data_IF_105007943540
#
_entry.id   IF_105007943540
#
_cell.length_a   1.000
_cell.length_b   1.000
_cell.length_c   1.000
_cell.angle_alpha   90.00
_cell.angle_beta   90.00
_cell.angle_gamma   90.00
#
_symmetry.space_group_name_H-M   'P 1'
#
loop_
_entity.id
_entity.type
_entity.pdbx_description
1 polymer ?
#
# COMPACT_ATOMS: atom_id res chain seq x y z
N UNK A 1 4.64 -26.32 56.61
CA UNK A 1 4.46 -26.15 55.45
C UNK A 1 5.23 -25.53 54.90
N UNK A 2 6.65 -25.69 54.33
CA UNK A 2 7.45 -24.83 54.26
C UNK A 2 7.30 -24.61 52.37
N UNK A 3 7.26 -23.40 52.56
CA UNK A 3 7.13 -22.52 50.93
C UNK A 3 8.64 -22.31 50.70
N UNK A 4 8.91 -23.07 49.37
CA UNK A 4 10.75 -22.50 49.44
C UNK A 4 10.67 -21.53 48.61
N UNK A 5 11.64 -21.01 48.76
CA UNK A 5 11.97 -19.21 48.18
C UNK A 5 13.09 -19.95 47.05
N UNK A 6 13.03 -19.68 46.08
CA UNK A 6 13.53 -19.73 44.89
C UNK A 6 13.75 -18.05 44.48
N UNK A 7 15.62 -18.29 44.56
CA UNK A 7 15.69 -16.78 44.59
C UNK A 7 15.94 -16.41 43.09
N UNK A 8 15.58 -15.07 43.22
CA UNK A 8 15.32 -14.43 41.43
C UNK A 8 17.36 -13.73 40.65
N UNK A 9 17.87 -14.14 42.23
CA UNK A 9 19.27 -13.89 42.01
C UNK A 9 20.38 -15.03 40.68
N UNK A 10 19.75 -16.42 41.00
CA UNK A 10 20.65 -16.99 39.76
C UNK A 10 20.58 -17.04 38.34
N UNK A 11 19.51 -16.19 38.03
CA UNK A 11 18.98 -15.95 36.87
C UNK A 11 19.50 -15.24 36.00
N UNK A 12 19.95 -14.16 36.90
CA UNK A 12 20.75 -13.17 36.12
C UNK A 12 22.70 -13.24 36.22
N UNK A 13 23.26 -14.13 36.84
CA UNK A 13 24.56 -14.71 36.63
C UNK A 13 24.91 -15.09 35.82
N UNK A 14 23.78 -16.33 35.27
CA UNK A 14 24.30 -17.40 33.85
C UNK A 14 24.77 -17.02 32.51
N UNK A 15 24.07 -15.56 32.47
CA UNK A 15 23.77 -14.62 31.09
C UNK A 15 25.39 -14.57 30.60
N UNK A 16 26.38 -14.33 31.44
CA UNK A 16 27.90 -13.66 30.92
C UNK A 16 28.83 -14.70 30.78
N UNK A 17 29.28 -16.29 30.88
CA UNK A 17 29.47 -17.03 30.62
C UNK A 17 29.89 -16.86 29.44
N UNK A 18 30.97 -17.82 28.53
CA UNK A 18 31.15 -17.31 26.88
C UNK A 18 30.67 -18.17 26.26
N UNK A 19 29.97 -19.17 26.71
CA UNK A 19 29.32 -20.41 26.13
C UNK A 19 28.13 -20.45 26.78
N UNK A 20 27.40 -19.68 27.21
CA UNK A 20 26.28 -20.03 28.04
C UNK A 20 25.11 -20.10 26.89
N UNK A 21 23.97 -21.47 26.90
CA UNK A 21 22.69 -21.08 26.14
C UNK A 21 21.81 -20.09 26.06
N UNK A 22 21.47 -19.08 25.84
CA UNK A 22 20.30 -17.75 25.99
C UNK A 22 18.92 -18.34 25.11
N UNK A 23 18.24 -18.86 26.23
CA UNK A 23 17.38 -19.22 26.30
C UNK A 23 16.15 -18.04 26.00
N UNK A 24 15.22 -18.06 25.03
CA UNK A 24 14.32 -17.15 24.70
C UNK A 24 12.93 -17.21 24.42
N UNK A 25 12.00 -17.08 25.05
CA UNK A 25 10.52 -17.94 24.95
C UNK A 25 9.84 -17.33 24.21
N UNK A 26 9.27 -17.44 23.75
CA UNK A 26 8.40 -16.65 21.92
C UNK A 26 6.84 -17.53 22.08
N UNK A 27 5.70 -16.32 22.06
CA UNK A 27 4.56 -16.68 22.22
C UNK A 27 4.51 -16.40 20.70
N UNK A 28 3.49 -17.01 20.07
CA UNK A 28 2.67 -17.70 19.09
C UNK A 28 1.54 -17.15 18.77
N UNK A 29 0.45 -16.35 18.71
CA UNK A 29 -0.67 -16.37 18.26
C UNK A 29 -1.27 -15.62 17.11
N UNK A 30 -2.51 -15.24 17.17
CA UNK A 30 -3.26 -14.69 15.73
C UNK A 30 -2.64 -13.29 15.57
N UNK A 31 -2.15 -12.79 15.58
CA UNK A 31 -1.33 -12.85 14.21
C UNK A 31 0.04 -12.39 14.56
N UNK A 32 0.64 -12.82 15.98
CA UNK A 32 1.65 -11.89 16.08
C UNK A 32 2.33 -12.97 17.05
N UNK A 33 3.97 -12.57 17.10
CA UNK A 33 5.08 -13.02 17.72
C UNK A 33 5.26 -12.37 18.79
N UNK A 34 5.11 -12.94 20.12
CA UNK A 34 6.03 -12.24 21.07
C UNK A 34 6.75 -12.87 22.19
N UNK A 35 7.88 -12.33 21.97
CA UNK A 35 8.50 -10.84 21.73
C UNK A 35 8.72 -10.30 20.24
N UNK A 36 8.23 -9.21 19.75
CA UNK A 36 8.07 -8.83 18.14
C UNK A 36 10.00 -8.48 17.80
N UNK A 37 10.91 -8.95 18.81
CA UNK A 37 12.34 -8.27 18.53
C UNK A 37 12.82 -9.01 19.49
N UNK A 38 13.79 -9.56 19.07
CA UNK A 38 14.72 -10.73 19.49
C UNK A 38 16.38 -10.59 19.65
N UNK A 39 17.26 -10.27 20.38
CA UNK A 39 18.79 -9.54 20.21
C UNK A 39 19.61 -10.59 20.66
N UNK A 40 20.56 -11.00 20.06
CA UNK A 40 20.98 -11.96 20.48
C UNK A 40 22.83 -11.70 19.81
N UNK A 41 24.42 -12.26 20.12
CA UNK A 41 25.28 -11.88 19.50
C UNK A 41 25.31 -13.13 18.51
N UNK A 42 26.36 -12.47 17.85
CA UNK A 42 26.92 -13.35 16.68
C UNK A 42 27.85 -14.18 17.63
N UNK A 43 27.78 -16.11 17.16
CA UNK A 43 28.21 -16.74 17.78
C UNK A 43 28.09 -17.43 19.14
N UNK A 44 26.64 -16.72 19.80
CA UNK A 44 25.99 -17.29 20.76
C UNK A 44 24.97 -18.35 20.71
N UNK A 45 24.97 -19.08 21.40
CA UNK A 45 24.12 -20.67 21.01
C UNK A 45 23.07 -19.99 21.64
N UNK A 46 21.84 -20.47 20.73
CA UNK A 46 20.66 -19.67 20.99
C UNK A 46 19.41 -20.74 21.16
N UNK A 47 18.41 -20.63 22.14
CA UNK A 47 17.32 -21.71 22.42
C UNK A 47 16.01 -20.71 22.09
N UNK A 48 14.99 -20.96 21.11
CA UNK A 48 14.37 -20.46 21.52
C UNK A 48 12.97 -20.99 21.56
N UNK A 49 12.46 -20.81 22.91
CA UNK A 49 11.22 -22.11 23.25
C UNK A 49 10.07 -21.15 22.70
N UNK A 50 9.02 -21.83 21.50
CA UNK A 50 7.97 -21.04 21.18
C UNK A 50 7.06 -21.82 21.32
N UNK A 51 5.84 -21.20 21.94
CA UNK A 51 4.73 -21.55 22.11
C UNK A 51 3.37 -20.93 21.37
N UNK A 52 2.80 -22.14 20.81
CA UNK A 52 1.64 -21.37 20.31
C UNK A 52 0.18 -21.77 21.16
N UNK A 53 -0.40 -20.57 21.09
CA UNK A 53 -1.70 -20.51 22.31
C UNK A 53 -2.80 -20.77 22.03
N UNK A 54 -3.21 -21.12 20.45
CA UNK A 54 -4.61 -21.12 19.74
C UNK A 54 -4.40 -22.30 18.67
N UNK A 55 -3.80 -21.53 17.49
CA UNK A 55 -3.71 -22.86 16.06
C UNK A 55 -2.45 -22.89 15.98
N UNK A 56 -2.25 -23.94 14.97
CA UNK A 56 -0.98 -24.26 14.13
C UNK A 56 -0.26 -22.90 13.39
N UNK A 57 1.27 -22.66 13.74
CA UNK A 57 1.84 -21.89 13.02
C UNK A 57 3.47 -22.34 12.71
N UNK A 58 3.84 -21.51 11.70
CA UNK A 58 5.42 -22.08 11.19
C UNK A 58 5.86 -20.34 12.12
N UNK A 59 7.15 -20.67 12.29
CA UNK A 59 8.30 -20.15 12.31
C UNK A 59 9.47 -20.61 11.86
N UNK A 60 9.87 -19.37 10.61
CA UNK A 60 11.27 -19.41 10.16
C UNK A 60 11.89 -18.22 9.76
N UNK A 61 12.99 -18.15 10.04
CA UNK A 61 14.53 -17.76 9.41
C UNK A 61 15.10 -18.06 8.55
N UNK A 62 14.92 -17.37 7.33
CA UNK A 62 15.59 -18.05 6.33
C UNK A 62 16.73 -17.92 6.51
N UNK A 63 17.33 -16.64 6.71
CA UNK A 63 19.04 -16.54 6.43
C UNK A 63 19.32 -17.40 7.66
N UNK A 64 19.27 -18.41 8.44
CA UNK A 64 19.63 -19.08 9.22
C UNK A 64 19.30 -20.96 8.96
N UNK A 65 18.09 -20.78 7.67
CA UNK A 65 17.68 -22.32 7.54
C UNK A 65 16.80 -22.82 8.53
N UNK A 66 16.15 -22.02 9.23
CA UNK A 66 15.34 -22.66 10.51
C UNK A 66 13.94 -22.42 9.27
N UNK A 67 13.39 -23.51 9.49
CA UNK A 67 11.46 -23.43 9.40
C UNK A 67 10.86 -24.46 9.99
N UNK A 68 9.68 -24.71 11.00
CA UNK A 68 9.86 -25.30 11.78
C UNK A 68 8.14 -24.93 12.31
N UNK A 69 7.34 -26.14 12.58
CA UNK A 69 5.66 -26.21 12.63
C UNK A 69 5.67 -26.24 14.14
N UNK A 70 4.52 -25.19 14.76
CA UNK A 70 4.34 -25.40 15.97
C UNK A 70 3.04 -25.46 15.88
N UNK A 71 2.48 -26.78 16.22
CA UNK A 71 1.22 -27.22 16.70
C UNK A 71 0.63 -26.52 17.32
N UNK A 72 -1.30 -26.32 17.53
CA UNK A 72 -2.08 -25.34 18.30
C UNK A 72 -1.80 -26.40 19.43
N UNK A 73 -1.43 -25.07 20.74
CA UNK A 73 -1.34 -25.31 21.96
C UNK A 73 -0.02 -25.89 22.69
N UNK A 74 1.06 -26.26 21.95
CA UNK A 74 1.82 -27.15 21.85
C UNK A 74 3.58 -26.31 21.66
N UNK A 75 4.28 -26.60 22.51
CA UNK A 75 5.46 -25.73 22.49
C UNK A 75 6.74 -26.50 21.49
N UNK A 76 7.63 -25.49 20.63
CA UNK A 76 8.64 -26.36 19.46
C UNK A 76 9.83 -25.18 20.36
N UNK A 77 10.83 -26.32 20.78
CA UNK A 77 12.50 -25.65 20.86
C UNK A 77 12.97 -25.56 19.17
N UNK A 78 13.93 -24.26 18.88
CA UNK A 78 14.43 -24.20 18.06
C UNK A 78 15.99 -24.07 18.59
N UNK A 79 16.88 -24.63 18.17
CA UNK A 79 18.23 -24.52 18.76
C UNK A 79 19.47 -24.29 17.37
N UNK A 80 19.62 -23.03 17.69
CA UNK A 80 21.04 -22.58 15.85
C UNK A 80 21.97 -21.01 16.96
N UNK A 81 22.82 -21.55 16.50
CA UNK A 81 24.21 -20.49 16.50
C UNK A 81 24.06 -19.59 15.06
N UNK A 82 23.67 -17.93 15.46
CA UNK A 82 24.26 -17.01 14.36
C UNK A 82 25.37 -16.78 14.22
N UNK A 83 25.80 -16.90 12.86
CA UNK A 83 27.30 -17.00 12.10
C UNK A 83 27.52 -15.43 11.52
N UNK A 84 26.66 -14.54 11.72
CA UNK A 84 26.95 -13.36 10.67
C UNK A 84 25.89 -11.88 11.61
N UNK A 85 26.47 -10.92 11.57
CA UNK A 85 25.53 -9.76 12.37
C UNK A 85 24.60 -9.22 11.06
N UNK A 86 23.48 -8.75 11.94
CA UNK A 86 22.55 -8.37 10.91
C UNK A 86 21.13 -8.34 11.58
N UNK A 87 20.48 -7.69 10.55
CA UNK A 87 18.49 -7.18 11.07
C UNK A 87 18.29 -8.53 10.59
N UNK A 88 17.16 -9.79 10.52
CA UNK A 88 16.86 -10.94 10.26
C UNK A 88 15.57 -11.01 10.53
N UNK A 89 14.84 -11.09 9.45
CA UNK A 89 13.17 -11.94 9.58
C UNK A 89 12.70 -12.91 9.65
N UNK A 90 11.76 -13.04 11.09
CA UNK A 90 11.47 -14.23 11.08
C UNK A 90 9.87 -14.21 10.75
N UNK A 91 9.26 -15.12 10.51
CA UNK A 91 8.02 -14.98 10.30
C UNK A 91 7.02 -16.17 10.49
N UNK A 92 5.69 -16.52 10.29
CA UNK A 92 5.30 -17.73 10.15
C UNK A 92 4.93 -18.09 8.74
N UNK A 93 5.57 -19.59 8.50
CA UNK A 93 5.43 -20.24 7.18
C UNK A 93 4.95 -20.97 7.12
N UNK A 94 3.21 -20.85 8.28
CA UNK A 94 2.35 -21.85 7.64
C UNK A 94 0.63 -21.14 8.16
N UNK A 95 -0.23 -21.21 6.97
CA UNK A 95 -1.23 -20.59 6.77
C UNK A 95 -2.00 -20.29 8.37
N UNK A 96 -2.48 -19.40 8.99
CA UNK A 96 -2.71 -19.34 10.12
C UNK A 96 -4.04 -18.85 10.15
N UNK A 97 -4.43 -18.07 9.48
CA UNK A 97 -5.71 -17.53 9.35
C UNK A 97 -5.54 -15.91 8.59
N UNK A 98 -6.50 -15.02 8.06
CA UNK A 98 -6.68 -13.83 7.90
C UNK A 98 -5.16 -13.06 8.80
N UNK A 99 -4.62 -12.93 8.23
CA UNK A 99 -3.68 -11.93 8.55
C UNK A 99 -1.91 -12.64 8.85
N UNK A 100 -2.17 -13.75 8.52
CA UNK A 100 -0.98 -14.66 8.48
C UNK A 100 0.11 -13.65 7.91
N UNK A 101 0.18 -13.38 6.78
CA UNK A 101 0.94 -12.65 6.13
C UNK A 101 2.17 -11.33 6.69
N UNK A 102 1.32 -11.18 8.11
CA UNK A 102 1.70 -9.57 9.10
C UNK A 102 2.43 -10.41 10.28
N UNK A 103 2.10 -11.47 10.84
CA UNK A 103 2.28 -12.37 11.46
C UNK A 103 4.20 -12.26 11.22
N UNK A 104 4.70 -11.77 11.40
CA UNK A 104 6.53 -11.37 11.68
C UNK A 104 6.94 -10.87 12.75
N UNK A 105 8.36 -10.87 12.79
CA UNK A 105 9.61 -10.21 13.80
C UNK A 105 10.96 -10.48 13.02
N UNK A 106 11.47 -9.17 13.96
CA UNK A 106 13.31 -9.27 13.90
C UNK A 106 13.86 -9.69 14.91
N UNK A 107 14.76 -10.27 14.05
CA UNK A 107 15.94 -11.13 15.08
C UNK A 107 17.20 -9.63 14.88
N UNK A 108 17.61 -9.54 16.10
CA UNK A 108 18.90 -8.81 15.73
C UNK A 108 20.06 -9.68 16.27
N UNK A 109 21.17 -10.02 15.45
CA UNK A 109 22.75 -10.27 15.93
C UNK A 109 23.68 -9.10 15.43
N UNK A 110 23.98 -9.16 16.90
CA UNK A 110 25.13 -7.86 16.91
C UNK A 110 26.16 -8.91 17.20
N UNK A 111 27.37 -7.85 16.96
CA UNK A 111 29.12 -8.11 16.60
C UNK A 111 29.24 -8.53 18.45
N UNK A 112 30.51 -9.32 18.36
CA UNK A 112 30.98 -9.22 19.61
C UNK A 112 31.52 -8.06 20.50
N UNK A 113 32.16 -7.04 19.53
CA UNK A 113 32.39 -6.08 20.24
C UNK A 113 32.05 -4.55 20.28
N UNK A 114 30.59 -4.59 20.31
CA UNK A 114 29.54 -3.83 21.03
C UNK A 114 29.33 -3.53 22.45
N UNK A 115 29.78 -4.62 23.11
CA UNK A 115 29.51 -4.93 24.71
C UNK A 115 30.45 -4.54 25.45
N UNK A 116 31.15 -4.15 25.33
CA UNK A 116 32.09 -3.20 26.26
C UNK A 116 30.74 -1.34 26.59
N UNK A 117 29.88 -1.96 27.14
CA UNK A 117 28.96 -0.94 28.08
C UNK A 117 30.33 -0.29 29.10
N UNK A 118 30.70 0.52 29.27
CA UNK A 118 31.12 1.26 29.99
C UNK A 118 30.10 1.41 31.31
N UNK A 119 30.21 0.52 31.92
CA UNK A 119 29.16 0.33 33.36
C UNK A 119 29.67 0.85 34.34
N UNK A 120 29.73 2.47 33.82
CA UNK A 120 29.67 3.23 34.95
C UNK A 120 29.19 2.93 36.37
N UNK A 121 28.73 1.86 36.49
CA UNK A 121 27.96 1.54 37.85
C UNK A 121 28.59 2.47 39.16
N UNK A 122 28.20 3.37 39.92
CA UNK A 122 28.42 4.22 40.78
C UNK A 122 27.21 3.48 42.16
N UNK A 123 28.07 2.90 43.30
CA UNK A 123 27.37 2.81 44.82
C UNK A 123 27.92 3.51 45.77
N UNK A 124 26.55 4.40 46.04
CA UNK A 124 26.95 5.89 47.00
C UNK A 124 25.99 4.54 48.07
N UNK A 125 26.70 4.95 49.55
CA UNK A 125 26.43 5.15 50.52
C UNK A 125 25.53 6.27 51.05
N UNK A 126 24.37 6.48 51.14
CA UNK A 126 23.42 7.45 51.87
C UNK A 126 23.96 7.87 53.45
N UNK A 127 24.75 9.09 53.46
CA UNK A 127 25.57 9.58 54.47
C UNK A 127 24.42 9.86 55.70
N UNK A 128 22.89 9.93 55.18
CA UNK A 128 21.95 10.69 56.03
C UNK A 128 20.93 9.18 56.57
N UNK A 129 21.33 8.37 56.39
CA UNK A 129 20.02 6.87 56.40
C UNK A 129 21.04 5.64 56.07
N UNK A 130 21.70 5.37 57.80
CA UNK A 130 22.49 4.01 57.61
C UNK A 130 21.70 2.71 56.96
N UNK A 131 22.37 2.20 56.56
CA UNK A 131 21.61 1.12 55.57
C UNK A 131 20.68 1.13 54.44
N UNK A 132 21.27 2.41 54.05
CA UNK A 132 20.50 2.83 52.34
C UNK A 132 21.92 3.14 51.34
N UNK A 133 21.49 2.15 50.64
CA UNK A 133 22.40 1.93 48.98
C UNK A 133 22.06 3.13 47.84
N UNK A 134 22.78 4.00 47.52
CA UNK A 134 21.75 3.97 45.86
C UNK A 134 22.70 3.51 45.01
N UNK A 135 22.19 2.78 44.06
CA UNK A 135 23.18 2.81 42.82
C UNK A 135 22.25 2.84 41.72
N UNK A 136 23.88 4.05 40.82
CA UNK A 136 23.63 4.60 39.54
C UNK A 136 24.12 3.99 38.70
N UNK A 137 23.50 3.45 37.45
CA UNK A 137 24.19 2.77 36.52
C UNK A 137 22.92 3.12 35.08
N UNK A 138 23.92 3.48 33.87
CA UNK A 138 23.01 3.92 32.69
C UNK A 138 21.61 5.50 33.40
N UNK A 139 22.20 5.97 33.98
CA UNK A 139 21.17 6.76 34.64
C UNK A 139 19.73 6.97 35.04
N UNK A 140 20.30 5.41 35.43
CA UNK A 140 18.81 5.20 36.49
C UNK A 140 19.38 4.85 38.01
N UNK A 141 19.08 5.66 39.18
CA UNK A 141 18.86 5.73 40.00
C UNK A 141 18.46 4.53 40.86
N UNK A 142 18.84 3.81 41.47
CA UNK A 142 17.71 2.98 42.57
C UNK A 142 18.62 2.95 44.08
N UNK A 143 17.26 3.00 44.89
CA UNK A 143 17.50 3.19 46.32
C UNK A 143 17.18 2.16 46.75
N UNK A 144 18.52 1.24 47.55
CA UNK A 144 18.20 0.23 48.46
C UNK A 144 18.15 0.38 49.65
N UNK A 145 17.49 -0.11 50.59
CA UNK A 145 17.15 0.07 51.98
C UNK A 145 17.15 -1.54 52.19
N UNK A 146 18.14 -1.79 53.34
CA UNK A 146 18.55 -2.77 53.90
C UNK A 146 18.13 -3.12 55.32
N UNK A 147 17.44 -1.97 55.90
CA UNK A 147 17.03 -2.31 57.13
C UNK A 147 15.22 -2.50 56.73
N UNK A 148 15.09 -1.73 55.72
CA UNK A 148 13.18 -2.08 55.52
C UNK A 148 12.85 -3.17 54.45
N UNK A 149 14.41 -3.82 54.01
CA UNK A 149 14.65 -4.63 52.45
C UNK A 149 13.57 -3.81 51.80
N UNK A 150 13.47 -3.07 51.20
CA UNK A 150 12.83 -2.07 50.16
C UNK A 150 13.54 -1.55 49.08
N UNK A 151 13.26 -1.65 48.07
CA UNK A 151 14.03 -1.37 46.14
C UNK A 151 13.21 -0.17 45.78
N UNK A 152 13.24 0.90 46.20
CA UNK A 152 12.54 2.28 45.52
C UNK A 152 13.15 2.48 44.10
N UNK A 153 12.74 2.57 42.96
CA UNK A 153 13.66 3.73 41.77
C UNK A 153 13.37 5.19 42.13
N UNK A 154 14.45 5.88 42.28
CA UNK A 154 14.23 7.04 42.59
C UNK A 154 13.96 7.67 41.12
N UNK A 155 13.10 8.34 40.71
CA UNK A 155 12.58 8.81 39.54
C UNK A 155 12.68 10.32 39.72
N UNK A 156 13.58 11.52 39.69
CA UNK A 156 14.13 12.73 39.90
C UNK A 156 12.95 12.81 38.65
N UNK A 157 12.12 14.15 39.09
CA UNK A 157 11.22 14.56 38.02
C UNK A 157 11.53 16.04 37.77
N UNK A 158 12.39 15.90 36.54
CA UNK A 158 12.71 17.07 36.07
C UNK A 158 12.48 18.02 36.45
N UNK A 159 12.97 19.56 36.44
CA UNK A 159 11.92 20.89 36.20
C UNK A 159 11.57 20.98 35.02
N UNK A 160 10.68 21.87 34.91
CA UNK A 160 10.01 22.15 33.55
C UNK A 160 11.16 22.32 32.25
N UNK A 161 12.03 21.25 31.35
CA UNK A 161 12.83 21.45 30.53
C UNK A 161 12.06 21.71 29.09
N UNK A 162 12.41 22.66 28.57
CA UNK A 162 11.66 22.95 27.08
C UNK A 162 12.49 21.57 26.06
N UNK A 163 11.31 21.57 25.35
CA UNK A 163 11.69 21.11 24.07
C UNK A 163 12.18 20.18 23.67
N UNK A 164 12.68 18.58 23.84
CA UNK A 164 12.92 17.57 23.02
C UNK A 164 11.49 16.23 23.60
N UNK A 165 11.17 15.85 22.22
CA UNK A 165 11.23 15.17 21.63
C UNK A 165 10.98 14.85 20.04
N UNK A 166 11.34 15.57 18.86
CA UNK A 166 11.06 15.65 17.75
C UNK A 166 11.68 13.98 17.44
N UNK A 167 12.71 13.05 17.78
CA UNK A 167 12.93 11.88 17.43
C UNK A 167 11.75 10.85 17.83
N UNK A 168 11.30 10.85 19.22
CA UNK A 168 10.49 10.09 19.89
C UNK A 168 9.17 10.42 19.54
N UNK A 169 8.44 11.59 18.57
CA UNK A 169 7.33 11.73 17.91
C UNK A 169 7.54 10.95 16.18
N UNK A 170 8.56 11.19 16.16
CA UNK A 170 9.24 10.54 14.79
C UNK A 170 9.10 9.43 14.82
N UNK A 171 9.31 8.50 15.93
CA UNK A 171 9.59 6.61 15.88
C UNK A 171 8.18 6.74 15.98
N UNK A 172 7.22 6.97 16.71
CA UNK A 172 5.35 6.77 16.75
C UNK A 172 5.12 7.16 15.91
N UNK A 173 5.66 8.39 14.91
CA UNK A 173 4.58 8.81 13.81
C UNK A 173 5.21 8.07 12.48
N UNK A 174 6.32 7.30 12.87
CA UNK A 174 7.15 6.06 11.91
C UNK A 174 6.43 5.15 12.01
N UNK A 175 5.59 4.33 13.17
CA UNK A 175 5.23 3.13 13.89
C UNK A 175 3.61 3.12 13.14
N UNK A 176 2.90 4.49 13.35
CA UNK A 176 1.70 4.89 12.66
C UNK A 176 1.74 4.68 11.69
N UNK A 177 2.81 5.35 10.71
CA UNK A 177 2.76 5.70 9.15
C UNK A 177 3.07 4.10 8.41
N UNK A 178 2.93 2.81 8.87
CA UNK A 178 3.39 1.70 8.48
C UNK A 178 2.35 1.02 8.04
N UNK A 179 1.05 1.35 8.33
CA UNK A 179 -0.24 0.73 7.51
C UNK A 179 -0.83 1.55 6.22
N UNK A 180 -0.09 1.87 5.52
CA UNK A 180 -0.27 2.99 4.20
C UNK A 180 -1.95 2.58 4.16
N UNK A 181 -2.38 3.96 4.05
CA UNK A 181 -3.98 4.52 4.44
C UNK A 181 -4.57 3.37 3.05
N UNK A 182 -4.08 3.72 1.80
CA UNK A 182 -5.11 3.08 0.82
C UNK A 182 -3.51 2.79 -0.49
N UNK A 183 -4.30 2.25 -1.26
CA UNK A 183 -3.47 1.58 -2.45
C UNK A 183 -2.92 2.72 -3.70
N UNK A 184 -2.45 2.29 -4.60
CA UNK A 184 -1.97 3.31 -5.62
C UNK A 184 -3.23 4.03 -6.40
N UNK A 185 -4.42 3.00 -6.29
CA UNK A 185 -4.84 3.63 -7.42
C UNK A 185 -6.71 3.43 -6.57
N UNK A 186 -7.68 3.98 -6.67
CA UNK A 186 -9.12 3.73 -6.38
C UNK A 186 -9.46 2.24 -6.96
N UNK A 187 -10.50 2.86 -8.37
CA UNK A 187 -10.81 2.34 -9.63
C UNK A 187 -9.97 1.97 -10.33
N UNK A 188 -9.47 3.43 -10.77
CA UNK A 188 -8.89 4.12 -11.80
C UNK A 188 -8.24 5.30 -11.40
N UNK A 189 -8.67 6.26 -10.62
CA UNK A 189 -8.19 7.37 -10.29
C UNK A 189 -6.38 7.30 -9.26
N UNK A 190 -5.95 7.59 -9.61
CA UNK A 190 -4.34 7.58 -8.99
C UNK A 190 -4.67 8.34 -7.40
N UNK A 191 -3.81 7.44 -6.52
CA UNK A 191 -3.34 8.31 -5.16
C UNK A 191 -1.99 8.72 -5.33
N UNK A 192 -1.51 9.20 -4.24
CA UNK A 192 -0.43 9.96 -4.47
C UNK A 192 0.74 8.71 -3.73
N UNK A 193 0.10 7.77 -3.33
CA UNK A 193 0.93 6.49 -2.35
C UNK A 193 2.18 6.08 -3.16
N UNK A 194 3.10 6.50 -2.28
CA UNK A 194 4.50 6.12 -2.43
C UNK A 194 4.97 5.08 -2.58
N UNK A 195 5.91 4.75 -4.01
CA UNK A 195 6.01 3.13 -4.67
C UNK A 195 7.72 3.20 -3.63
N UNK A 196 7.75 2.09 -2.75
CA UNK A 196 8.79 1.76 -1.84
C UNK A 196 10.11 1.70 -2.79
N UNK A 197 11.55 2.01 -2.05
CA UNK A 197 12.89 1.99 -2.59
C UNK A 197 12.66 0.40 -3.52
N UNK A 198 13.61 -0.28 -4.64
CA UNK A 198 13.75 -1.17 -4.52
C UNK A 198 12.32 -1.77 -4.62
N UNK A 199 11.22 -1.69 -4.40
CA UNK A 199 10.05 -2.40 -3.97
C UNK A 199 9.55 -2.47 -5.80
N UNK A 200 8.92 -4.13 -6.28
CA UNK A 200 8.61 -4.34 -7.50
C UNK A 200 6.57 -4.26 -7.19
N UNK A 201 5.85 -3.89 -7.53
CA UNK A 201 5.02 -4.13 -7.56
C UNK A 201 3.64 -4.15 -9.33
N UNK A 202 3.30 -5.70 -8.89
CA UNK A 202 2.45 -5.45 -10.25
C UNK A 202 0.96 -4.64 -10.16
N UNK A 203 0.61 -4.37 -11.20
CA UNK A 203 -0.65 -3.99 -10.97
C UNK A 203 -1.59 -4.77 -12.02
N UNK A 204 -2.76 -5.54 -12.01
CA UNK A 204 -3.74 -6.09 -12.71
C UNK A 204 -5.12 -5.49 -12.71
N UNK A 205 -5.85 -5.37 -13.76
CA UNK A 205 -6.76 -5.04 -13.74
C UNK A 205 -7.63 -5.87 -14.64
N UNK A 206 -9.35 -6.23 -15.07
CA UNK A 206 -10.22 -7.31 -15.05
C UNK A 206 -11.58 -6.03 -15.73
N UNK A 207 -12.01 -6.06 -16.88
CA UNK A 207 -13.10 -5.17 -17.05
C UNK A 207 -13.89 -6.23 -17.52
N UNK A 208 -14.98 -6.46 -17.54
CA UNK A 208 -16.06 -7.52 -18.28
C UNK A 208 -16.89 -5.89 -19.27
N UNK A 209 -17.39 -6.72 -20.65
CA UNK A 209 -17.61 -5.41 -21.37
C UNK A 209 -19.51 -5.08 -21.40
N UNK A 210 -19.64 -6.04 -20.95
CA UNK A 210 -21.63 -5.98 -20.52
C UNK A 210 -21.87 -5.18 -19.49
N UNK A 211 -22.54 -4.01 -19.62
CA UNK A 211 -23.08 -3.27 -18.11
C UNK A 211 -24.21 -4.15 -17.16
N UNK A 212 -23.93 -4.03 -15.68
CA UNK A 212 -24.97 -4.90 -15.02
C UNK A 212 -26.07 -4.13 -15.32
N UNK A 213 -27.20 -4.99 -15.67
CA UNK A 213 -28.53 -4.83 -16.20
C UNK A 213 -29.82 -5.03 -15.05
N UNK A 214 -30.87 -4.22 -14.96
CA UNK A 214 -31.30 -4.86 -14.02
C UNK A 214 -32.24 -6.30 -13.29
N UNK A 215 -32.19 -6.85 -12.76
CA UNK A 215 -32.03 -7.88 -11.59
C UNK A 215 -32.40 -9.29 -12.56
N UNK A 216 -33.50 -9.16 -12.81
CA UNK A 216 -34.14 -10.03 -14.31
C UNK A 216 -33.53 -10.60 -15.09
N UNK A 217 -32.99 -9.07 -15.87
CA UNK A 217 -31.76 -9.44 -16.95
C UNK A 217 -30.30 -10.10 -16.40
N UNK A 218 -29.79 -9.21 -15.15
CA UNK A 218 -28.80 -9.84 -15.13
C UNK A 218 -28.41 -10.98 -14.43
N UNK A 219 -29.56 -11.77 -14.20
CA UNK A 219 -29.34 -13.19 -13.73
C UNK A 219 -29.45 -13.99 -14.57
N UNK A 220 -29.87 -14.13 -16.03
CA UNK A 220 -29.05 -15.00 -17.33
C UNK A 220 -28.21 -14.25 -17.66
N UNK A 221 -27.36 -12.99 -17.47
CA UNK A 221 -26.12 -12.72 -17.81
C UNK A 221 -24.79 -13.25 -16.69
N UNK A 222 -25.14 -13.37 -15.87
CA UNK A 222 -24.51 -13.62 -14.55
C UNK A 222 -23.69 -12.42 -14.25
N UNK A 223 -24.83 -11.20 -14.11
CA UNK A 223 -24.45 -9.79 -14.11
C UNK A 223 -23.13 -9.15 -15.13
N UNK A 224 -23.11 -10.03 -16.54
CA UNK A 224 -22.14 -9.49 -17.42
C UNK A 224 -20.72 -10.11 -17.18
N UNK A 225 -20.71 -11.16 -16.43
CA UNK A 225 -19.70 -11.66 -16.31
C UNK A 225 -19.12 -13.06 -16.94
N UNK A 226 -20.18 -13.17 -18.03
CA UNK A 226 -19.63 -14.22 -19.10
C UNK A 226 -19.76 -13.47 -20.30
N UNK A 227 -19.36 -12.02 -20.28
CA UNK A 227 -19.16 -11.42 -21.46
C UNK A 227 -17.41 -11.31 -21.45
N UNK A 228 -17.34 -11.01 -22.71
CA UNK A 228 -15.93 -10.34 -23.29
C UNK A 228 -15.25 -9.52 -22.02
N UNK A 229 -13.86 -9.82 -22.13
CA UNK A 229 -13.35 -8.82 -20.70
C UNK A 229 -12.05 -8.44 -21.43
N UNK A 230 -11.73 -7.41 -20.61
CA UNK A 230 -10.48 -6.57 -20.90
C UNK A 230 -9.52 -6.57 -19.71
N UNK A 231 -8.33 -7.30 -19.67
CA UNK A 231 -7.10 -7.46 -18.77
C UNK A 231 -6.07 -6.26 -19.24
N UNK A 232 -5.97 -5.42 -18.10
CA UNK A 232 -4.48 -5.11 -18.49
C UNK A 232 -3.47 -5.28 -17.30
N UNK A 233 -2.54 -5.28 -17.79
CA UNK A 233 -1.31 -5.78 -16.50
C UNK A 233 -0.30 -4.04 -16.62
N UNK A 234 0.25 -3.87 -15.44
CA UNK A 234 1.21 -2.71 -15.38
C UNK A 234 2.05 -3.22 -14.11
N UNK A 235 3.12 -2.58 -14.12
CA UNK A 235 4.41 -2.83 -13.21
C UNK A 235 4.83 -1.47 -12.88
N UNK A 236 5.06 -1.14 -11.15
CA UNK A 236 5.68 -0.38 -11.13
C UNK A 236 6.79 -0.38 -10.16
N UNK A 237 8.02 -0.16 -10.30
CA UNK A 237 9.11 -0.22 -9.69
C UNK A 237 9.83 0.98 -8.90
N UNK A 238 10.16 1.18 -7.51
CA UNK A 238 11.13 2.40 -6.97
C UNK A 238 12.26 2.37 -7.04
N UNK A 239 12.49 3.07 -8.08
CA UNK A 239 14.18 3.50 -7.87
C UNK A 239 14.88 4.38 -6.01
N UNK A 240 14.47 5.30 -6.06
CA UNK A 240 14.30 5.91 -5.06
C UNK A 240 13.60 5.72 -4.34
N UNK A 241 13.61 6.23 -2.71
CA UNK A 241 12.25 6.61 -1.80
C UNK A 241 11.07 7.82 -2.53
N UNK A 242 11.52 8.28 -3.45
CA UNK A 242 10.72 9.10 -4.20
C UNK A 242 10.59 8.79 -5.84
N UNK A 243 11.59 8.54 -6.42
CA UNK A 243 11.12 7.94 -7.68
C UNK A 243 11.23 6.74 -7.89
N UNK A 244 9.82 6.72 -8.67
CA UNK A 244 9.40 5.14 -9.48
C UNK A 244 9.58 5.04 -11.29
N UNK A 245 9.45 4.48 -11.57
CA UNK A 245 8.99 4.27 -12.75
C UNK A 245 7.69 3.16 -12.66
N UNK A 246 7.54 3.06 -14.61
CA UNK A 246 5.95 2.11 -14.71
C UNK A 246 5.99 1.95 -15.90
N UNK A 247 5.47 0.37 -16.44
CA UNK A 247 5.32 0.25 -17.21
C UNK A 247 3.64 -0.40 -17.41
N UNK A 248 2.73 -0.10 -18.69
CA UNK A 248 1.08 -0.57 -18.48
C UNK A 248 1.40 -1.13 -19.85
N UNK A 249 0.31 -2.83 -20.46
CA UNK A 249 -0.06 -2.55 -21.19
C UNK A 249 -1.64 -2.59 -20.93
N UNK A 250 -2.50 -2.15 -21.92
CA UNK A 250 -4.25 -2.38 -21.81
C UNK A 250 -4.45 -2.63 -23.37
N UNK A 251 -5.05 -3.51 -23.73
CA UNK A 251 -5.70 -4.35 -25.03
C UNK A 251 -7.25 -3.04 -25.72
N UNK A 252 -6.83 -1.97 -24.61
CA UNK A 252 -7.72 -0.53 -25.90
C UNK A 252 -6.91 0.59 -25.71
N UNK A 253 -7.34 0.86 -27.50
CA UNK A 253 -6.28 1.73 -27.59
C UNK A 253 -7.41 3.47 -27.80
N UNK A 254 -7.63 3.96 -28.48
CA UNK A 254 -8.23 5.93 -28.15
C UNK A 254 -9.39 5.26 -29.32
N UNK A 255 -9.26 4.17 -30.73
CA UNK A 255 -10.42 4.03 -31.51
C UNK A 255 -10.96 3.00 -31.52
N UNK A 256 -10.50 1.98 -30.81
CA UNK A 256 -10.69 0.40 -31.21
C UNK A 256 -10.26 -0.29 -30.20
N UNK A 257 -10.45 -2.11 -30.35
CA UNK A 257 -9.24 -2.50 -29.56
C UNK A 257 -7.85 -2.89 -30.08
N UNK A 258 -6.85 -2.56 -29.70
CA UNK A 258 -5.99 -2.67 -29.86
C UNK A 258 -4.85 -2.87 -28.75
N UNK A 259 -3.23 -2.80 -28.31
CA UNK A 259 -2.86 -2.55 -27.33
C UNK A 259 -1.89 -1.30 -27.43
N UNK A 260 -2.67 -1.05 -26.60
CA UNK A 260 -1.68 0.23 -25.81
C UNK A 260 -0.76 -0.19 -24.82
N UNK A 261 0.45 0.47 -24.85
CA UNK A 261 1.31 0.49 -24.02
C UNK A 261 1.70 1.71 -23.54
N UNK A 262 2.02 1.76 -21.97
CA UNK A 262 1.95 3.17 -21.15
C UNK A 262 3.57 3.02 -20.66
N UNK A 263 4.33 3.63 -20.76
CA UNK A 263 5.85 4.15 -19.74
C UNK A 263 5.77 5.38 -19.13
N UNK A 264 5.98 5.36 -18.20
CA UNK A 264 6.24 6.37 -17.18
C UNK A 264 7.08 6.78 -16.20
N UNK A 265 7.32 7.86 -15.32
CA UNK A 265 8.02 7.98 -14.36
C UNK A 265 7.28 9.07 -13.24
N UNK A 266 7.11 8.65 -11.97
CA UNK A 266 6.84 9.33 -11.04
C UNK A 266 7.44 9.39 -10.00
N UNK A 267 7.26 10.90 -9.69
CA UNK A 267 8.17 11.41 -8.27
C UNK A 267 7.61 11.95 -7.31
N UNK A 268 7.27 11.61 -5.97
CA UNK A 268 6.85 11.72 -4.94
C UNK A 268 7.33 13.11 -4.07
N UNK A 269 6.52 13.85 -3.84
CA UNK A 269 7.32 15.41 -3.36
C UNK A 269 7.36 15.28 -1.71
N UNK A 270 6.17 15.10 -1.31
CA UNK A 270 5.15 15.57 -0.24
C UNK A 270 4.88 14.10 -0.10
N UNK A 271 4.95 13.79 1.69
CA UNK A 271 4.16 12.78 2.53
C UNK A 271 2.87 13.89 3.10
N UNK A 272 2.44 13.51 3.62
CA UNK A 272 1.19 14.06 4.71
C UNK A 272 1.61 13.22 5.86
N UNK A 273 2.57 14.36 6.54
CA UNK A 273 2.84 14.41 7.87
C UNK A 273 2.35 15.75 8.59
N UNK A 274 3.37 16.16 9.93
CA UNK A 274 3.13 17.31 10.32
C UNK A 274 3.85 18.64 10.27
N UNK A 275 4.41 18.16 8.77
CA UNK A 275 4.96 19.37 8.06
C UNK A 275 3.78 19.92 6.50
N UNK A 276 3.83 18.58 6.43
CA UNK A 276 2.81 18.75 4.82
C UNK A 276 1.03 18.58 5.37
N UNK A 277 -0.05 19.47 5.26
CA UNK A 277 -1.21 18.97 5.33
C UNK A 277 -1.71 17.83 4.25
N UNK A 278 -0.84 17.32 3.26
CA UNK A 278 -1.03 16.97 1.92
C UNK A 278 -0.29 16.18 1.63
N UNK A 279 -0.38 14.68 0.88
CA UNK A 279 0.67 14.12 0.29
C UNK A 279 0.80 14.39 -0.76
N UNK A 280 1.39 14.61 -1.85
CA UNK A 280 1.49 15.08 -3.30
C UNK A 280 2.63 14.30 -4.26
N UNK A 281 2.23 13.87 -5.14
CA UNK A 281 2.95 13.15 -6.28
C UNK A 281 2.86 13.27 -7.54
N UNK A 282 3.54 13.39 -9.16
CA UNK A 282 3.22 13.52 -10.27
C UNK A 282 3.76 12.61 -10.63
N UNK A 283 3.31 12.31 -11.88
CA UNK A 283 3.43 11.33 -12.65
C UNK A 283 2.99 12.15 -14.30
N UNK A 284 4.53 11.56 -14.81
CA UNK A 284 4.83 11.90 -16.48
C UNK A 284 4.79 10.26 -17.06
N UNK A 285 4.27 10.38 -18.32
CA UNK A 285 4.09 8.88 -19.00
C UNK A 285 3.78 9.33 -20.59
N UNK A 286 4.47 8.45 -21.28
CA UNK A 286 3.83 8.55 -22.83
C UNK A 286 3.09 6.70 -22.95
N UNK A 287 2.23 6.76 -23.51
CA UNK A 287 1.50 6.23 -24.21
C UNK A 287 1.70 6.02 -25.79
N UNK A 288 1.85 4.35 -26.39
CA UNK A 288 1.28 4.59 -27.60
C UNK A 288 0.33 3.01 -28.48
N UNK A 289 -0.41 3.21 -29.28
CA UNK A 289 -1.49 2.19 -29.56
C UNK A 289 -0.06 1.27 -30.39
N UNK A 290 -0.56 0.05 -30.76
CA UNK A 290 -0.22 -0.76 -31.42
C UNK A 290 0.93 -1.64 -30.73
N UNK A 291 0.80 -1.85 -29.58
CA UNK A 291 2.34 -2.11 -28.79
C UNK A 291 3.69 -1.25 -28.75
N UNK A 292 2.85 0.55 -28.84
CA UNK A 292 3.92 1.64 -29.12
C UNK A 292 4.58 1.33 -30.55
N UNK A 293 3.19 1.35 -31.49
CA UNK A 293 3.88 1.61 -32.78
C UNK A 293 3.70 3.19 -33.32
N UNK A 294 2.57 3.82 -32.62
CA UNK A 294 1.94 4.56 -32.83
C UNK A 294 0.92 5.41 -32.41
N UNK A 295 -0.03 6.47 -32.83
CA UNK A 295 -0.77 7.31 -31.82
C UNK A 295 -0.38 7.73 -30.75
N UNK A 296 1.00 8.56 -30.12
CA UNK A 296 1.15 8.61 -28.76
C UNK A 296 0.71 9.81 -28.31
N UNK A 297 0.58 9.49 -27.25
CA UNK A 297 -0.06 10.46 -25.94
C UNK A 297 0.66 10.80 -24.82
N UNK A 298 1.11 12.04 -24.40
CA UNK A 298 1.67 12.13 -23.21
C UNK A 298 1.15 12.94 -22.06
N UNK A 299 1.24 12.48 -21.22
CA UNK A 299 0.36 12.61 -19.90
C UNK A 299 1.48 13.16 -19.15
N UNK A 300 0.74 14.31 -18.24
CA UNK A 300 1.16 15.03 -17.26
C UNK A 300 0.07 14.95 -15.56
N UNK A 301 0.24 14.36 -14.55
CA UNK A 301 -0.68 14.54 -13.88
C UNK A 301 0.15 14.45 -12.55
N UNK A 302 -0.96 15.48 -11.67
CA UNK A 302 -0.66 15.09 -10.16
C UNK A 302 -1.45 14.51 -9.40
N UNK A 303 -1.16 13.86 -8.04
CA UNK A 303 -1.78 13.49 -7.53
C UNK A 303 -2.21 13.67 -6.37
N UNK A 304 -2.73 14.37 -5.86
CA UNK A 304 -2.85 15.15 -4.16
C UNK A 304 -3.57 14.14 -3.11
N UNK A 305 -3.25 14.21 -2.23
CA UNK A 305 -4.67 13.14 -1.37
C UNK A 305 -3.97 13.78 0.24
N UNK A 306 -5.21 13.51 0.85
CA UNK A 306 -5.33 14.22 2.49
C UNK A 306 -6.33 13.54 3.05
N UNK A 307 -5.83 12.99 4.36
CA UNK A 307 -6.71 12.37 5.42
C UNK A 307 -7.64 13.07 5.83
N UNK A 308 -8.67 13.34 5.64
CA UNK A 308 -9.52 14.02 6.45
C UNK A 308 -10.26 13.58 7.70
N UNK A 309 -10.14 11.93 7.91
CA UNK A 309 -10.07 11.38 9.10
C UNK A 309 -9.37 10.10 8.99
N UNK A 310 -8.36 9.43 10.00
CA UNK A 310 -8.50 8.10 10.51
C UNK A 310 -9.13 7.03 9.26
N UNK A 311 -10.11 7.03 9.04
CA UNK A 311 -11.17 6.32 8.77
C UNK A 311 -11.19 7.27 6.66
N UNK A 312 -11.02 7.81 6.36
CA UNK A 312 -11.33 8.97 5.39
C UNK A 312 -10.12 9.38 4.44
N UNK A 313 -10.12 9.47 3.69
CA UNK A 313 -8.88 9.92 2.42
C UNK A 313 -9.62 10.22 1.30
N UNK A 314 -9.38 11.49 0.55
CA UNK A 314 -10.11 11.89 0.03
C UNK A 314 -8.62 12.88 -0.94
N UNK A 315 -8.98 12.57 -2.51
CA UNK A 315 -7.91 12.38 -3.37
C UNK A 315 -8.11 13.60 -4.70
N UNK A 316 -7.25 13.92 -5.36
CA UNK A 316 -7.40 14.67 -6.81
C UNK A 316 -6.23 14.98 -7.27
N UNK A 317 -6.56 14.50 -8.46
CA UNK A 317 -5.60 14.25 -9.58
C UNK A 317 -6.18 14.82 -10.88
N UNK A 318 -5.57 16.27 -11.14
CA UNK A 318 -5.22 16.62 -11.96
C UNK A 318 -4.19 16.51 -13.11
N UNK A 319 -4.87 16.48 -14.46
CA UNK A 319 -3.75 15.98 -15.88
C UNK A 319 -4.11 16.40 -16.88
N UNK A 320 -3.05 16.58 -17.68
CA UNK A 320 -2.68 17.10 -19.48
C UNK A 320 -2.70 16.05 -19.67
N UNK A 321 -3.47 16.15 -20.98
CA UNK A 321 -3.53 14.85 -21.78
C UNK A 321 -2.90 15.26 -23.21
N UNK A 322 -1.68 15.35 -23.47
CA UNK A 322 -1.32 15.75 -25.16
C UNK A 322 -1.39 14.78 -25.78
N UNK A 323 -2.32 14.94 -27.45
CA UNK A 323 -2.66 14.57 -28.48
C UNK A 323 -3.62 12.83 -28.38
N UNK A 324 -3.89 13.25 -27.13
CA UNK A 324 -4.58 12.14 -26.19
C UNK A 324 -6.49 12.08 -27.06
N UNK A 325 -6.68 12.60 -28.42
CA UNK A 325 -8.01 12.37 -29.44
C UNK A 325 -7.24 11.81 -30.05
N UNK A 326 -7.64 10.79 -30.42
CA UNK A 326 -7.74 9.89 -31.83
C UNK A 326 -8.67 10.58 -33.10
N UNK A 327 -9.82 10.93 -32.07
CA UNK A 327 -11.14 11.55 -32.84
C UNK A 327 -10.71 12.62 -33.60
N UNK A 328 -10.03 13.47 -33.28
CA UNK A 328 -9.57 14.96 -33.90
C UNK A 328 -9.52 14.84 -35.14
N UNK A 329 -8.93 13.87 -35.87
CA UNK A 329 -8.87 13.94 -37.37
C UNK A 329 -10.03 13.43 -38.01
N UNK A 330 -11.13 13.09 -36.98
CA UNK A 330 -12.54 12.72 -37.87
C UNK A 330 -12.85 13.67 -38.76
N UNK A 331 -13.02 13.47 -40.06
CA UNK A 331 -13.03 14.30 -41.17
C UNK A 331 -14.15 13.66 -41.83
N UNK A 332 -15.45 13.56 -41.37
CA UNK A 332 -16.62 13.07 -42.63
C UNK A 332 -16.81 13.37 -43.59
N UNK A 333 -16.58 12.38 -44.71
CA UNK A 333 -16.83 12.48 -46.42
C UNK A 333 -18.39 12.46 -46.52
N UNK A 334 -19.09 12.79 -47.51
CA UNK A 334 -19.94 12.46 -47.81
C UNK A 334 -20.13 11.27 -48.27
N UNK A 335 -19.50 10.41 -49.01
CA UNK A 335 -19.43 9.07 -49.19
C UNK A 335 -19.18 8.48 -48.43
N UNK A 336 -18.79 8.73 -46.81
CA UNK A 336 -19.08 7.83 -46.05
C UNK A 336 -20.30 7.69 -45.00
N UNK A 337 -21.63 8.46 -45.62
CA UNK A 337 -22.92 8.24 -45.50
C UNK A 337 -23.48 7.58 -46.54
N UNK A 338 -24.94 6.86 -46.24
CA UNK A 338 -26.12 6.92 -47.21
C UNK A 338 -26.28 8.41 -47.29
N UNK A 339 -26.93 9.38 -46.63
CA UNK A 339 -27.41 10.33 -46.52
C UNK A 339 -26.71 11.91 -47.17
N UNK A 340 -26.97 12.26 -47.42
CA UNK A 340 -26.08 13.88 -48.16
C UNK A 340 -25.54 14.33 -46.71
N UNK A 341 -24.44 15.07 -46.56
CA UNK A 341 -24.03 15.54 -45.39
C UNK A 341 -23.97 16.86 -46.09
N UNK A 342 -24.27 17.93 -45.08
CA UNK A 342 -24.28 18.89 -45.43
C UNK A 342 -23.18 19.95 -45.61
N UNK A 343 -22.43 20.32 -46.33
CA UNK A 343 -21.45 21.26 -46.69
C UNK A 343 -20.63 22.18 -45.31
N UNK A 344 -21.68 22.30 -44.12
CA UNK A 344 -21.12 22.82 -43.28
C UNK A 344 -21.50 22.62 -42.15
N UNK A 345 -21.44 21.14 -42.52
CA UNK A 345 -21.41 19.76 -41.27
C UNK A 345 -19.90 19.47 -40.96
N UNK A 346 -19.47 20.78 -40.32
CA UNK A 346 -18.29 20.09 -39.82
C UNK A 346 -17.85 19.94 -38.19
N UNK A 347 -16.96 19.02 -37.48
CA UNK A 347 -16.80 18.89 -36.36
C UNK A 347 -15.18 19.10 -36.14
N UNK A 348 -15.03 20.21 -35.13
CA UNK A 348 -13.84 20.85 -34.60
C UNK A 348 -13.92 19.87 -33.36
N UNK A 349 -12.70 18.73 -33.49
CA UNK A 349 -12.51 18.22 -32.40
C UNK A 349 -11.20 18.70 -31.74
N UNK A 350 -11.01 19.00 -30.02
CA UNK A 350 -9.65 19.30 -30.01
C UNK A 350 -8.84 17.81 -29.95
N UNK A 351 -7.50 18.19 -30.00
CA UNK A 351 -6.76 17.34 -30.16
C UNK A 351 -6.25 17.05 -29.03
N UNK A 352 -6.03 18.05 -27.58
CA UNK A 352 -5.73 17.89 -26.45
C UNK A 352 -7.03 17.66 -25.09
N UNK A 353 -6.33 17.10 -24.04
CA UNK A 353 -7.63 17.11 -23.47
C UNK A 353 -6.81 17.46 -21.42
N UNK A 354 -7.88 17.76 -20.83
CA UNK A 354 -7.27 17.95 -19.13
C UNK A 354 -8.52 17.32 -18.89
N UNK A 355 -7.74 16.40 -17.67
CA UNK A 355 -9.01 15.95 -16.77
C UNK A 355 -9.01 16.20 -15.11
N UNK A 356 -9.81 16.30 -14.36
CA UNK A 356 -9.89 16.27 -12.69
C UNK A 356 -10.60 15.00 -11.86
N UNK A 357 -9.56 14.16 -11.86
CA UNK A 357 -9.99 13.10 -11.14
C UNK A 357 -10.03 13.31 -9.02
N UNK A 358 -11.49 13.09 -9.12
CA UNK A 358 -11.65 13.07 -7.42
C UNK A 358 -12.08 12.08 -7.08
N UNK A 359 -11.24 11.57 -6.00
CA UNK A 359 -11.64 10.25 -5.31
C UNK A 359 -11.54 10.25 -4.02
N UNK A 360 -12.62 9.04 -3.59
CA UNK A 360 -12.41 8.93 -1.90
C UNK A 360 -12.54 7.20 -1.34
N UNK A 361 -11.40 7.14 -0.30
CA UNK A 361 -11.15 6.12 0.56
C UNK A 361 -12.12 5.95 1.39
N UNK A 362 -12.42 5.17 1.71
CA UNK A 362 -13.64 5.15 3.38
C UNK A 362 -13.36 3.53 3.92
N UNK A 363 -12.09 3.69 5.08
CA UNK A 363 -11.98 2.53 5.66
C UNK A 363 -13.20 1.84 6.48
N UNK A 364 -13.96 1.21 6.19
CA UNK A 364 -14.91 0.42 7.07
C UNK A 364 -14.75 -0.56 8.14
N UNK A 365 -12.88 -1.36 7.24
CA UNK A 365 -12.80 -2.13 8.59
C UNK A 365 -10.85 -1.95 8.53
N UNK A 366 -10.21 -2.93 9.59
CA UNK A 366 -8.79 -2.15 8.96
C UNK A 366 -8.33 -2.24 7.67
N UNK A 367 -8.80 -3.71 7.02
CA UNK A 367 -8.13 -3.80 5.63
C UNK A 367 -9.12 -4.05 4.61
N UNK A 368 -10.55 -3.19 5.06
CA UNK A 368 -11.37 -2.77 4.06
C UNK A 368 -11.72 -1.36 3.94
N UNK A 369 -11.93 -1.37 2.44
CA UNK A 369 -12.28 0.27 2.44
C UNK A 369 -13.15 -0.02 1.07
N UNK A 370 -14.07 1.46 1.23
CA UNK A 370 -14.86 1.57 0.36
C UNK A 370 -13.92 2.60 -0.68
N UNK A 371 -14.50 2.60 -2.08
CA UNK A 371 -13.83 3.14 -2.98
C UNK A 371 -14.75 3.78 -3.91
N UNK A 372 -15.00 5.41 -3.78
CA UNK A 372 -15.72 6.11 -4.67
C UNK A 372 -14.43 7.22 -5.53
N UNK A 373 -15.20 7.34 -7.09
CA UNK A 373 -14.27 8.31 -7.97
C UNK A 373 -15.44 8.94 -9.01
N UNK A 374 -14.68 9.75 -9.35
CA UNK A 374 -15.29 10.70 -10.24
C UNK A 374 -14.49 11.59 -11.07
N UNK A 375 -14.40 11.64 -12.37
CA UNK A 375 -13.74 12.31 -13.11
C UNK A 375 -14.68 12.99 -14.15
N UNK A 376 -15.22 14.13 -14.15
CA UNK A 376 -15.75 15.40 -15.15
C UNK A 376 -14.74 15.06 -16.28
N UNK A 377 -15.94 15.48 -17.64
CA UNK A 377 -15.31 15.93 -18.81
C UNK A 377 -15.13 16.95 -18.70
N UNK A 378 -13.95 17.78 -19.11
CA UNK A 378 -13.89 18.97 -19.46
C UNK A 378 -12.47 19.28 -20.60
N UNK A 379 -12.96 20.36 -21.23
CA UNK A 379 -12.95 20.68 -22.58
C UNK A 379 -12.90 18.99 -23.53
N UNK A 380 -11.92 18.47 -24.16
CA UNK A 380 -12.22 17.32 -25.16
C UNK A 380 -13.08 16.54 -24.45
N UNK A 381 -14.11 15.86 -25.16
CA UNK A 381 -14.94 14.50 -24.84
C UNK A 381 -14.78 13.48 -25.81
N UNK A 382 -13.81 12.36 -25.65
CA UNK A 382 -13.93 10.95 -26.40
C UNK A 382 -15.08 10.50 -26.42
N UNK A 383 -16.21 10.16 -27.30
CA UNK A 383 -17.26 9.47 -27.04
C UNK A 383 -17.60 9.29 -28.50
N UNK A 384 -19.09 8.96 -28.44
CA UNK A 384 -20.24 8.57 -29.91
C UNK A 384 -19.66 9.54 -30.77
N UNK A 385 -19.82 9.95 -31.94
CA UNK A 385 -20.34 11.09 -32.85
C UNK A 385 -21.31 10.56 -33.64
N UNK A 386 -22.62 11.35 -32.84
CA UNK A 386 -23.78 11.26 -33.55
C UNK A 386 -23.84 12.16 -34.75
N UNK A 387 -24.83 11.87 -35.87
CA UNK A 387 -25.23 12.52 -36.83
C UNK A 387 -26.40 13.74 -36.30
N UNK A 388 -26.78 14.56 -36.56
CA UNK A 388 -27.84 15.70 -36.43
C UNK A 388 -28.31 15.66 -37.78
N UNK A 389 -29.50 14.74 -37.76
CA UNK A 389 -30.35 15.44 -39.61
C UNK A 389 -31.11 16.58 -39.22
N UNK A 390 -31.53 16.99 -40.63
CA UNK A 390 -32.56 17.62 -40.66
C UNK A 390 -33.71 16.92 -40.52
N UNK A 391 -35.09 18.46 -40.74
CA UNK A 391 -36.07 18.05 -39.81
C UNK A 391 -37.28 16.68 -40.89
N UNK A 392 -36.59 16.80 -41.87
CA UNK A 392 -36.71 15.39 -42.98
C UNK A 392 -36.12 14.14 -42.90
N UNK A 393 -34.97 13.95 -41.87
CA UNK A 393 -34.36 12.59 -42.58
C UNK A 393 -33.35 12.44 -43.62
N UNK A 394 -33.37 13.87 -44.42
CA UNK A 394 -32.36 13.73 -45.52
C UNK A 394 -31.36 13.98 -46.07
N UNK A 395 -30.81 14.72 -44.62
CA UNK A 395 -29.36 15.20 -44.87
C UNK A 395 -28.75 14.97 -43.14
N UNK A 396 -27.67 14.98 -43.17
CA UNK A 396 -26.80 15.51 -42.14
C UNK A 396 -26.37 17.16 -42.42
N UNK A 397 -27.19 17.30 -41.18
CA UNK A 397 -26.61 19.08 -40.63
C UNK A 397 -25.50 19.50 -39.80
N UNK A 398 -25.13 18.51 -39.09
CA UNK A 398 -23.68 18.52 -38.01
C UNK A 398 -23.74 17.27 -37.34
N UNK A 399 -22.61 16.87 -36.50
CA UNK A 399 -22.25 15.50 -36.04
C UNK A 399 -22.23 16.23 -34.31
N UNK A 400 -22.85 15.65 -33.66
CA UNK A 400 -22.85 15.58 -32.01
C UNK A 400 -22.17 14.88 -31.22
N UNK A 401 -21.13 15.22 -30.26
CA UNK A 401 -20.33 14.22 -29.80
C UNK A 401 -21.03 13.93 -28.66
N UNK A 402 -21.30 12.86 -28.24
CA UNK A 402 -21.68 12.18 -26.75
C UNK A 402 -21.21 11.64 -25.69
N UNK A 403 -20.58 12.26 -24.72
CA UNK A 403 -19.55 11.74 -23.79
C UNK A 403 -20.30 11.74 -22.37
N UNK A 404 -19.72 10.83 -21.55
CA UNK A 404 -20.34 11.00 -19.81
C UNK A 404 -19.24 11.30 -19.17
N UNK A 405 -19.33 11.28 -17.77
CA UNK A 405 -18.09 11.58 -17.08
C UNK A 405 -17.96 10.56 -16.42
N UNK A 406 -16.58 9.74 -16.11
CA UNK A 406 -15.82 8.85 -15.92
C UNK A 406 -16.79 8.94 -13.92
N UNK A 407 -17.25 7.83 -13.61
CA UNK A 407 -17.78 6.82 -11.97
C UNK A 407 -17.23 5.82 -12.03
N UNK A 408 -16.61 5.53 -10.78
CA UNK A 408 -16.02 4.52 -10.52
C UNK A 408 -16.64 4.28 -9.04
N UNK A 409 -16.66 3.23 -8.51
CA UNK A 409 -17.06 2.89 -6.77
C UNK A 409 -16.65 1.17 -6.95
N UNK A 410 -16.04 0.71 -5.51
CA UNK A 410 -15.81 -0.55 -5.69
C UNK A 410 -15.47 -0.59 -3.98
N UNK A 411 -15.23 -2.07 -3.52
CA UNK A 411 -14.85 -2.57 -2.54
C UNK A 411 -13.37 -2.73 -2.60
N UNK A 412 -12.27 -2.59 -1.80
CA UNK A 412 -11.07 -3.17 -1.56
C UNK A 412 -10.97 -4.01 -0.06
N UNK A 413 -10.09 -4.78 -0.25
CA UNK A 413 -9.76 -5.41 1.03
C UNK A 413 -7.63 -5.74 0.50
N UNK A 414 -7.26 -5.35 1.86
CA UNK A 414 -6.11 -5.74 1.51
C UNK A 414 -5.64 -6.77 2.61
N UNK A 415 -4.40 -7.33 2.20
CA UNK A 415 -3.64 -9.13 2.82
C UNK A 415 -2.78 -8.92 2.45
N UNK A 416 -1.63 -8.03 3.76
CA UNK A 416 -0.68 -8.58 3.57
C UNK A 416 -0.12 -7.43 2.32
N UNK A 417 1.01 -8.13 1.57
CA UNK A 417 1.45 -7.24 0.38
C UNK A 417 0.29 -7.63 -0.95
N UNK A 418 -0.99 -8.00 -0.38
CA UNK A 418 -1.64 -8.00 -1.48
C UNK A 418 -3.03 -6.74 -1.39
N UNK A 419 -3.18 -6.05 -2.64
CA UNK A 419 -4.81 -5.17 -2.17
C UNK A 419 -5.85 -6.37 -3.53
N UNK A 420 -6.74 -6.32 -3.45
CA UNK A 420 -8.11 -6.88 -4.16
C UNK A 420 -9.20 -5.75 -3.95
N UNK A 421 -9.69 -5.42 -4.99
CA UNK A 421 -10.88 -4.58 -5.06
C UNK A 421 -11.43 -5.16 -6.59
N UNK A 422 -13.20 -5.49 -6.05
CA UNK A 422 -14.36 -5.42 -7.16
C UNK A 422 -15.14 -4.35 -7.17
N UNK A 423 -14.65 -3.65 -8.24
CA UNK A 423 -15.09 -2.60 -8.99
C UNK A 423 -16.07 -2.45 -9.98
N UNK A 424 -17.02 -1.30 -9.74
CA UNK A 424 -17.98 -0.88 -10.46
C UNK A 424 -18.04 0.13 -11.60
N UNK A 425 -17.48 0.76 -12.68
CA UNK A 425 -17.14 1.68 -13.45
C UNK A 425 -18.18 1.63 -14.66
N UNK A 426 -17.82 2.93 -15.52
CA UNK A 426 -18.44 2.94 -16.57
C UNK A 426 -17.25 3.47 -17.82
N UNK A 427 -16.32 3.03 -17.17
CA UNK A 427 -15.14 3.14 -18.15
C UNK A 427 -14.53 1.27 -18.39
N UNK A 428 -13.80 1.32 -19.40
CA UNK A 428 -13.47 -0.19 -19.72
C UNK A 428 -11.54 -0.01 -19.70
N UNK A 429 -11.27 1.59 -19.86
CA UNK A 429 -9.47 2.05 -19.95
C UNK A 429 -9.41 1.64 -18.82
N UNK A 430 -7.99 1.70 -18.79
CA UNK A 430 -7.06 2.31 -16.96
C UNK A 430 -6.19 2.98 -17.87
N UNK A 431 -5.45 3.00 -18.79
CA UNK A 431 -4.07 4.03 -19.26
C UNK A 431 -4.58 5.21 -18.60
N UNK A 432 -3.26 6.22 -18.19
CA UNK A 432 -3.48 7.55 -17.52
C UNK A 432 -4.29 8.60 -18.85
N UNK A 433 -4.52 8.45 -20.00
CA UNK A 433 -4.95 8.83 -21.28
C UNK A 433 -5.96 8.84 -21.54
N UNK A 434 -6.51 7.68 -21.07
CA UNK A 434 -7.51 6.76 -21.57
C UNK A 434 -8.84 6.70 -20.66
N UNK A 435 -8.62 6.74 -18.91
CA UNK A 435 -10.01 6.24 -18.26
C UNK A 435 -10.39 7.14 -17.96
N UNK A 436 -9.59 8.39 -17.63
CA UNK A 436 -10.33 10.06 -18.15
C UNK A 436 -10.92 10.69 -19.63
N UNK A 437 -10.58 10.13 -20.50
CA UNK A 437 -11.12 10.53 -21.68
C UNK A 437 -12.21 10.22 -22.45
N UNK A 438 -11.94 8.63 -22.04
CA UNK A 438 -12.95 7.20 -23.09
C UNK A 438 -13.73 6.59 -22.03
N UNK A 439 -14.92 6.41 -22.62
CA UNK A 439 -15.93 5.93 -21.63
C UNK A 439 -16.44 4.57 -22.63
N UNK A 440 -16.04 4.30 -23.81
CA UNK A 440 -16.93 3.56 -24.83
C UNK A 440 -17.85 3.47 -25.22
N UNK A 441 -18.63 5.05 -25.11
CA UNK A 441 -19.95 4.78 -25.33
C UNK A 441 -21.28 4.62 -24.40
N UNK A 442 -20.46 4.00 -23.48
CA UNK A 442 -20.81 3.31 -21.63
C UNK A 442 -21.65 4.60 -21.25
N UNK A 443 -23.27 4.99 -20.83
CA UNK A 443 -24.07 5.71 -20.24
C UNK A 443 -23.09 6.14 -18.98
N UNK A 444 -23.51 7.55 -17.90
CA UNK A 444 -23.20 7.08 -16.81
C UNK A 444 -24.08 5.89 -15.44
N UNK A 445 -25.25 5.78 -16.53
CA UNK A 445 -26.03 4.95 -15.51
C UNK A 445 -25.68 3.66 -15.65
N UNK A 446 -24.70 3.49 -16.47
CA UNK A 446 -24.34 1.95 -16.69
C UNK A 446 -22.98 1.28 -16.71
N UNK A 447 -23.00 0.77 -15.17
CA UNK A 447 -21.30 0.17 -14.77
C UNK A 447 -21.44 -1.14 -15.13
N UNK A 448 -19.82 -1.45 -15.63
CA UNK A 448 -19.37 -3.03 -15.57
C UNK A 448 -18.79 -3.40 -14.70
N UNK A 449 -19.01 -4.48 -14.23
CA UNK A 449 -18.35 -5.10 -13.36
C UNK A 449 -16.70 -5.30 -13.61
N UNK A 450 -15.68 -5.03 -12.52
CA UNK A 450 -14.30 -5.52 -12.77
C UNK A 450 -13.54 -5.44 -11.58
N UNK A 451 -12.26 -6.14 -11.87
CA UNK A 451 -11.69 -6.17 -10.06
C UNK A 451 -9.79 -5.98 -10.54
N UNK A 452 -9.31 -5.22 -9.43
CA UNK A 452 -8.51 -4.64 -9.62
C UNK A 452 -7.51 -5.79 -8.69
N UNK A 453 -6.84 -6.44 -9.19
CA UNK A 453 -4.94 -6.92 -7.75
C UNK A 453 -4.08 -5.98 -8.37
N UNK A 454 -3.33 -5.89 -7.00
CA UNK A 454 -1.97 -5.25 -6.47
C UNK A 454 -1.24 -5.81 -5.85
N UNK A 455 -0.09 -6.95 -6.12
CA UNK A 455 1.00 -7.40 -5.06
C UNK A 455 2.44 -6.70 -5.47
N UNK A 456 2.83 -6.31 -4.25
CA UNK A 456 4.10 -6.10 -3.78
C UNK A 456 4.95 -7.71 -3.96
N UNK A 457 6.28 -7.92 -4.49
CA UNK A 457 6.73 -8.58 -4.93
C UNK A 457 8.17 -8.54 -3.63
N UNK A 458 8.78 -7.58 -3.71
CA UNK A 458 10.02 -7.27 -2.69
C UNK A 458 10.19 -6.06 -2.26
N UNK A 459 10.99 -6.06 -1.39
CA UNK A 459 11.43 -4.87 -0.69
C UNK A 459 11.90 -5.05 0.85
#
# INVERSE_FOLDING_TARGET
MIFGDTPLTQAYLDKTAPNAVVEIKIVARRFEFEPKTITVRKGQAVRLVIKSVDVDHGFAIKDFNIKETIKAHATKVVEFTPDHSGRFRFYCSIYCGDGHEDMEGDLIVTDEQSGAADSNMQVTFDKDAPGVVIVESNGERIRIDTTTKSVTRIVERPAPEEEAPAQQKEAQARVEHESEPYDYRLVNVPTPKRVRRHSLNLYFTHRFSEPVRPLRQSARDLLGLDSFSVSSLGLFYGITDKLYVSAQRSPLCQTALCKTVEIGVGYHWLDEDSRSPVALSTYASMEGDNNFTGNYTYNLQAMLGRSVTRYAHVFFSPAVHINSNGQHRFDPKPEDFFIPVAPEAQIHLPQHTVSFGFGIDLKVRPNTSLLFEYTPRVGFKLGLIDPIFNDTFTAIQGFKQTTEAEIGFGIERRIGRHAFSLTFSNTQTTTTGRYNSSNLGLPPKRFIIGFNLYRRFFN
#
